data_IF_443734889739
#
_entry.id   IF_443734889739
#
_cell.length_a   1.000
_cell.length_b   1.000
_cell.length_c   1.000
_cell.angle_alpha   90.00
_cell.angle_beta   90.00
_cell.angle_gamma   90.00
#
_symmetry.space_group_name_H-M   'P 1'
#
loop_
_entity.id
_entity.type
_entity.pdbx_description
1 polymer ?
#
# COMPACT_ATOMS: atom_id res chain seq x y z
N UNK A 1 -26.01 20.67 -24.24
CA UNK A 1 -26.46 19.94 -22.51
C UNK A 1 -26.78 18.38 -23.58
N UNK A 2 -26.87 18.16 -24.89
CA UNK A 2 -26.72 17.44 -25.73
C UNK A 2 -25.16 16.46 -25.93
N UNK A 3 -24.18 17.54 -26.17
CA UNK A 3 -22.79 16.72 -25.75
C UNK A 3 -22.23 16.01 -24.49
N UNK A 4 -23.13 16.65 -23.49
CA UNK A 4 -22.84 16.13 -22.01
C UNK A 4 -23.28 15.10 -22.03
N UNK A 5 -24.93 14.35 -22.52
CA UNK A 5 -25.20 13.78 -22.23
C UNK A 5 -24.85 12.40 -23.02
N UNK A 6 -24.11 12.46 -24.12
CA UNK A 6 -24.01 11.62 -25.04
C UNK A 6 -22.54 11.30 -24.42
N UNK A 7 -21.82 11.80 -23.92
CA UNK A 7 -20.37 11.62 -23.21
C UNK A 7 -20.88 11.03 -21.80
N UNK A 8 -21.92 11.15 -20.70
CA UNK A 8 -22.69 10.23 -19.83
C UNK A 8 -23.00 8.83 -19.98
N UNK A 9 -23.91 9.09 -21.41
CA UNK A 9 -24.46 7.30 -21.99
C UNK A 9 -23.09 7.15 -22.28
N UNK A 10 -21.94 7.15 -22.60
CA UNK A 10 -21.20 6.95 -23.16
C UNK A 10 -19.48 5.78 -22.40
N UNK A 11 -19.92 7.27 -21.38
CA UNK A 11 -18.91 5.93 -19.79
C UNK A 11 -20.13 5.24 -19.04
N UNK A 12 -21.46 5.24 -19.34
CA UNK A 12 -21.83 4.39 -18.59
C UNK A 12 -22.36 2.82 -19.32
N UNK A 13 -21.71 2.90 -20.74
CA UNK A 13 -21.66 1.84 -21.54
C UNK A 13 -19.65 0.67 -21.31
N UNK A 14 -19.43 1.10 -20.18
CA UNK A 14 -17.77 0.26 -19.90
C UNK A 14 -18.76 -1.02 -18.88
N UNK A 15 -18.93 -1.66 -19.46
CA UNK A 15 -19.54 -3.03 -19.34
C UNK A 15 -18.48 -3.59 -18.11
N UNK A 16 -19.75 -4.39 -16.97
CA UNK A 16 -18.98 -5.47 -16.27
C UNK A 16 -18.03 -6.02 -16.89
N UNK A 17 -16.37 -6.27 -16.66
CA UNK A 17 -16.04 -7.70 -17.07
C UNK A 17 -16.20 -8.70 -16.20
N UNK A 18 -17.33 -9.58 -16.67
CA UNK A 18 -17.25 -10.90 -15.61
C UNK A 18 -16.30 -11.64 -16.55
N UNK A 19 -15.06 -12.07 -15.47
CA UNK A 19 -13.93 -13.34 -15.92
C UNK A 19 -14.35 -14.08 -15.80
N UNK A 20 -15.24 -15.16 -16.56
CA UNK A 20 -15.83 -16.62 -17.57
C UNK A 20 -14.63 -17.25 -17.58
N UNK A 21 -14.56 -18.05 -16.97
CA UNK A 21 -13.12 -19.48 -17.31
C UNK A 21 -14.19 -20.41 -17.66
N UNK A 22 -13.41 -20.81 -19.08
CA UNK A 22 -14.05 -21.51 -19.99
C UNK A 22 -13.30 -22.83 -19.51
N UNK A 23 -13.61 -24.28 -20.00
CA UNK A 23 -12.64 -25.45 -19.62
C UNK A 23 -13.05 -26.50 -21.05
N UNK A 24 -12.18 -27.16 -21.62
CA UNK A 24 -12.19 -27.48 -22.72
C UNK A 24 -11.39 -28.95 -22.87
N UNK A 25 -11.68 -29.88 -23.95
CA UNK A 25 -10.43 -31.18 -23.59
C UNK A 25 -10.20 -30.92 -25.56
N UNK A 26 -9.26 -30.81 -25.96
CA UNK A 26 -8.34 -30.81 -27.26
C UNK A 26 -8.30 -32.39 -27.35
N UNK A 27 -8.48 -32.54 -28.93
CA UNK A 27 -8.15 -33.75 -29.64
C UNK A 27 -7.19 -35.02 -29.12
N UNK A 28 -5.91 -34.51 -28.46
CA UNK A 28 -5.31 -35.39 -27.26
C UNK A 28 -5.42 -35.68 -26.29
N UNK A 29 -6.80 -35.71 -26.27
CA UNK A 29 -7.44 -35.90 -24.61
C UNK A 29 -6.43 -34.92 -23.38
N UNK A 30 -5.86 -33.51 -23.44
CA UNK A 30 -5.35 -32.47 -22.70
C UNK A 30 -6.95 -31.48 -22.61
N UNK A 31 -6.83 -31.42 -21.17
CA UNK A 31 -7.74 -30.18 -20.66
C UNK A 31 -7.12 -29.16 -20.54
N UNK A 32 -8.00 -27.72 -21.23
CA UNK A 32 -7.17 -26.38 -21.03
C UNK A 32 -8.26 -25.87 -20.72
N UNK A 33 -8.23 -24.89 -19.89
CA UNK A 33 -8.89 -23.54 -19.48
C UNK A 33 -8.28 -21.96 -19.93
N UNK A 34 -9.19 -21.34 -19.72
CA UNK A 34 -8.58 -20.04 -20.63
C UNK A 34 -10.03 -18.90 -20.94
N UNK A 35 -9.75 -17.37 -21.00
CA UNK A 35 -10.84 -16.64 -20.45
C UNK A 35 -11.84 -16.91 -21.81
N UNK A 36 -11.38 -17.38 -23.05
CA UNK A 36 -11.77 -17.54 -24.02
C UNK A 36 -12.45 -19.17 -24.67
N UNK A 37 -13.89 -19.48 -25.06
CA UNK A 37 -14.07 -20.85 -25.27
C UNK A 37 -12.72 -21.19 -26.53
N UNK A 38 -12.13 -22.11 -26.01
CA UNK A 38 -11.35 -23.09 -27.26
C UNK A 38 -11.70 -23.90 -28.24
N UNK A 39 -12.92 -23.76 -28.58
CA UNK A 39 -13.15 -24.13 -29.52
C UNK A 39 -14.67 -25.49 -29.12
N UNK A 40 -15.50 -26.25 -30.35
CA UNK A 40 -16.42 -27.18 -30.00
C UNK A 40 -16.12 -27.93 -28.56
N UNK A 41 -17.66 -27.46 -26.97
CA UNK A 41 -16.91 -28.68 -26.21
C UNK A 41 -16.34 -27.45 -24.99
N UNK A 42 -16.15 -26.38 -24.85
CA UNK A 42 -15.70 -25.29 -24.32
C UNK A 42 -17.05 -25.16 -23.53
N UNK A 43 -16.97 -25.82 -21.83
CA UNK A 43 -17.79 -24.91 -21.16
C UNK A 43 -17.85 -23.98 -20.26
N UNK A 44 -18.29 -23.33 -19.81
CA UNK A 44 -17.81 -22.27 -18.38
C UNK A 44 -18.25 -22.94 -17.29
N UNK A 45 -17.21 -22.85 -16.70
CA UNK A 45 -16.77 -23.17 -15.27
C UNK A 45 -17.13 -22.00 -14.08
N UNK A 46 -17.54 -21.99 -13.18
CA UNK A 46 -17.94 -21.74 -11.61
C UNK A 46 -16.45 -21.91 -10.88
N UNK A 47 -15.56 -20.58 -10.86
CA UNK A 47 -14.92 -21.11 -9.71
C UNK A 47 -15.73 -21.19 -8.43
N UNK A 48 -14.93 -22.22 -7.19
CA UNK A 48 -15.75 -22.01 -5.82
C UNK A 48 -15.23 -20.77 -5.18
N UNK A 49 -15.72 -20.03 -4.38
CA UNK A 49 -15.28 -19.15 -3.55
C UNK A 49 -14.01 -19.40 -2.71
N UNK A 50 -12.94 -18.16 -3.03
CA UNK A 50 -11.93 -18.43 -1.91
C UNK A 50 -12.27 -18.96 -0.62
N UNK A 51 -11.18 -19.38 -0.14
CA UNK A 51 -11.25 -19.93 1.24
C UNK A 51 -11.44 -18.83 2.41
N UNK A 52 -11.51 -18.76 3.01
CA UNK A 52 -11.45 -17.35 4.26
C UNK A 52 -10.31 -17.68 4.51
N UNK A 53 -9.43 -16.32 4.94
CA UNK A 53 -8.01 -15.83 5.32
C UNK A 53 -7.84 -16.97 6.34
N UNK A 54 -6.56 -17.72 6.09
CA UNK A 54 -6.12 -18.44 7.34
C UNK A 54 -6.08 -17.93 8.83
N UNK A 55 -6.37 -18.32 9.87
CA UNK A 55 -6.48 -17.74 11.29
C UNK A 55 -4.85 -17.49 11.45
N UNK A 56 -4.25 -16.61 11.70
CA UNK A 56 -3.49 -15.80 12.16
C UNK A 56 -2.68 -16.69 13.09
N UNK A 57 -1.20 -16.87 12.95
CA UNK A 57 -0.43 -17.72 13.67
C UNK A 57 0.01 -17.62 15.19
N UNK A 58 0.06 -18.50 16.00
CA UNK A 58 -0.30 -18.09 17.39
C UNK A 58 0.64 -17.31 17.72
N UNK A 59 2.02 -16.50 16.83
CA UNK A 59 3.09 -15.32 17.94
C UNK A 59 2.48 -14.37 17.00
N UNK A 60 1.31 -14.26 15.93
CA UNK A 60 1.44 -12.90 15.38
C UNK A 60 0.73 -11.71 16.11
N UNK A 61 0.67 -11.85 17.29
CA UNK A 61 0.40 -10.87 18.60
C UNK A 61 2.12 -10.18 18.98
N UNK A 62 2.62 -11.20 19.52
CA UNK A 62 4.24 -11.28 19.97
C UNK A 62 4.58 -10.20 18.66
N UNK A 63 4.83 -10.83 17.80
CA UNK A 63 5.59 -10.01 16.33
C UNK A 63 4.89 -8.57 16.30
N UNK A 64 3.25 -8.46 16.35
CA UNK A 64 3.19 -7.05 16.31
C UNK A 64 3.46 -5.80 17.51
N UNK A 65 3.56 -6.46 18.86
CA UNK A 65 4.06 -5.80 19.91
C UNK A 65 5.27 -5.36 19.78
N UNK A 66 6.29 -6.05 19.22
CA UNK A 66 7.83 -6.07 19.02
C UNK A 66 7.99 -4.88 18.39
N UNK A 67 7.63 -5.17 16.73
CA UNK A 67 7.50 -4.03 16.05
C UNK A 67 7.05 -2.92 16.37
N UNK A 68 5.84 -2.52 17.21
CA UNK A 68 5.28 -1.44 18.11
C UNK A 68 6.49 -0.90 18.86
N UNK A 69 6.70 -1.64 19.60
CA UNK A 69 7.80 -1.47 20.88
C UNK A 69 9.39 -0.87 20.47
N UNK A 70 9.48 -1.21 19.35
CA UNK A 70 10.76 -1.24 18.38
C UNK A 70 10.75 -0.15 17.92
N UNK A 71 9.42 0.43 16.88
CA UNK A 71 9.09 1.64 16.72
C UNK A 71 8.85 2.96 17.68
N UNK A 72 8.43 2.48 18.60
CA UNK A 72 8.44 3.65 19.69
C UNK A 72 9.57 4.48 20.45
N UNK A 73 10.48 3.05 20.45
CA UNK A 73 12.11 3.59 21.04
C UNK A 73 12.39 4.40 20.05
N UNK A 74 13.04 4.02 19.00
CA UNK A 74 13.40 4.68 17.78
C UNK A 74 12.54 6.19 17.29
N UNK A 75 11.28 6.20 17.74
CA UNK A 75 10.82 7.41 17.86
C UNK A 75 11.06 8.62 18.94
N UNK A 76 11.32 7.64 20.38
CA UNK A 76 11.65 8.64 21.10
C UNK A 76 13.29 9.05 21.34
N UNK A 77 14.10 7.99 20.76
CA UNK A 77 15.39 8.72 20.13
C UNK A 77 15.68 9.43 19.64
N UNK A 78 14.72 9.76 18.75
CA UNK A 78 15.10 10.67 17.28
C UNK A 78 14.78 12.16 17.71
N UNK A 79 13.33 12.09 18.78
CA UNK A 79 12.57 13.39 19.50
C UNK A 79 13.64 13.65 20.31
N UNK A 80 14.56 12.68 21.16
CA UNK A 80 15.62 13.21 21.93
C UNK A 80 16.77 13.80 21.44
N UNK A 81 17.20 13.22 20.03
CA UNK A 81 18.03 14.11 19.72
C UNK A 81 18.19 15.07 18.69
N UNK A 82 17.02 15.49 18.00
CA UNK A 82 16.14 16.47 17.52
C UNK A 82 16.35 17.56 18.95
N UNK A 83 15.94 17.78 19.95
CA UNK A 83 15.76 18.28 20.84
C UNK A 83 17.20 18.65 21.63
N UNK A 84 17.99 18.08 21.52
CA UNK A 84 19.59 18.37 21.86
C UNK A 84 20.24 19.30 20.75
N UNK A 85 19.69 18.81 19.58
CA UNK A 85 20.81 19.75 18.53
C UNK A 85 19.85 20.90 18.52
N UNK A 86 18.36 21.18 18.94
CA UNK A 86 17.95 22.37 19.12
C UNK A 86 18.53 23.47 20.36
N UNK A 87 18.57 22.33 21.18
CA UNK A 87 19.40 23.34 22.25
C UNK A 87 20.54 23.50 22.36
N UNK A 88 21.26 22.63 21.62
CA UNK A 88 22.73 22.62 21.13
C UNK A 88 23.39 24.24 20.20
N UNK A 89 21.98 24.12 19.29
CA UNK A 89 22.03 25.59 18.25
C UNK A 89 21.87 26.69 19.39
N UNK A 90 20.40 26.60 20.18
CA UNK A 90 20.06 28.18 20.65
C UNK A 90 21.26 28.38 21.65
N UNK A 91 22.04 27.31 22.01
CA UNK A 91 23.48 28.37 23.40
C UNK A 91 24.64 28.23 22.30
N UNK A 92 24.87 28.03 21.03
CA UNK A 92 25.62 28.42 20.55
C UNK A 92 25.14 30.00 19.60
N UNK A 93 24.31 29.86 19.31
CA UNK A 93 23.68 31.62 18.99
C UNK A 93 23.54 32.67 20.37
N UNK A 94 23.18 32.13 21.14
CA UNK A 94 23.20 32.64 22.85
C UNK A 94 25.07 33.28 22.69
N UNK A 95 25.58 32.42 22.67
CA UNK A 95 27.29 32.81 22.78
C UNK A 95 28.15 33.38 21.81
N UNK A 96 27.31 33.27 20.64
CA UNK A 96 28.01 34.23 19.37
C UNK A 96 27.42 35.72 19.41
N UNK A 97 26.17 35.84 19.56
CA UNK A 97 25.48 37.12 20.41
C UNK A 97 26.22 37.83 20.96
N UNK A 98 27.02 36.97 21.97
CA UNK A 98 27.72 37.96 23.40
C UNK A 98 28.39 37.88 23.38
N UNK A 99 29.40 36.68 22.37
CA UNK A 99 31.00 37.36 21.88
C UNK A 99 30.74 38.90 20.86
N UNK A 100 30.21 38.82 20.01
CA UNK A 100 29.78 39.84 19.06
C UNK A 100 29.36 41.46 19.89
N UNK A 101 28.36 41.21 20.76
CA UNK A 101 27.87 42.53 21.85
C UNK A 101 29.81 43.25 22.56
N UNK A 102 30.30 42.42 23.38
CA UNK A 102 31.71 41.56 23.97
C UNK A 102 32.70 42.76 22.62
N UNK A 103 32.62 42.09 21.60
CA UNK A 103 33.70 42.56 20.53
C UNK A 103 33.53 44.37 20.17
N UNK A 104 31.83 44.24 20.09
CA UNK A 104 31.60 46.01 19.55
C UNK A 104 31.88 46.78 21.15
N UNK A 105 32.39 46.85 22.17
CA UNK A 105 32.37 47.63 23.21
C UNK A 105 33.83 47.55 23.73
N UNK A 106 34.64 46.90 22.78
CA UNK A 106 36.10 47.56 23.23
C UNK A 106 36.61 48.34 21.43
#
# INVERSE_FOLDING_TARGET
MTRIVALVLSLSLSGVAVAEIYKWTDPQGQVHYGEKPGGKGAASITLPAAPPPAAAPPDARQRLENIRKWGDARQKERLAEQRRKAEQKKRRAELNTRCRALENEL
#
